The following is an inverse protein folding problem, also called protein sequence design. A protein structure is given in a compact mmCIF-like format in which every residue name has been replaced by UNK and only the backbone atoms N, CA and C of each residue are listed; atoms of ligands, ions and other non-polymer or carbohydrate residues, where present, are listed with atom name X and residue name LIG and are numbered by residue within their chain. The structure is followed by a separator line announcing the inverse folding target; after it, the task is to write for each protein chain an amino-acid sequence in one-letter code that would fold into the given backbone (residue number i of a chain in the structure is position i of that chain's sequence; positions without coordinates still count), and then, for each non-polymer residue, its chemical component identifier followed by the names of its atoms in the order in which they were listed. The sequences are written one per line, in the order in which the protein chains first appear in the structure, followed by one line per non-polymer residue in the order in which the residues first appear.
data_IF_826630265348
#
_entry.id   IF_826630265348
#
_cell.length_a   1.000
_cell.length_b   1.000
_cell.length_c   1.000
_cell.angle_alpha   90.00
_cell.angle_beta   90.00
_cell.angle_gamma   90.00
#
_symmetry.space_group_name_H-M   'P 1'
#
loop_
_entity.id
_entity.type
_entity.pdbx_description
1 polymer ?
#
# COMPACT_ATOMS: atom_id res chain seq x y z
N UNK A 1 -7.35 -3.26 -13.23
CA UNK A 1 -6.32 -3.14 -14.51
C UNK A 1 -5.15 -4.25 -13.28
N UNK A 2 -5.02 -3.89 -12.06
CA UNK A 2 -4.34 -4.85 -11.09
C UNK A 2 -5.35 -5.90 -10.54
N UNK A 3 -6.12 -5.94 -9.50
CA UNK A 3 -7.11 -6.72 -8.40
C UNK A 3 -7.97 -6.22 -8.56
N UNK A 4 -9.07 -5.21 -9.05
CA UNK A 4 -9.95 -5.25 -9.20
C UNK A 4 -10.69 -5.78 -10.15
N UNK A 5 -12.13 -6.12 -9.49
CA UNK A 5 -12.87 -7.38 -10.44
C UNK A 5 -13.98 -6.19 -11.64
N UNK A 6 -13.95 -4.61 -11.63
CA UNK A 6 -14.87 -3.97 -12.37
C UNK A 6 -13.96 -3.38 -13.16
N UNK A 7 -14.24 -2.83 -14.44
CA UNK A 7 -13.45 -1.65 -15.13
C UNK A 7 -13.64 -0.26 -14.66
N UNK A 8 -12.85 0.85 -14.83
CA UNK A 8 -12.92 1.64 -14.42
C UNK A 8 -14.12 2.37 -14.62
N UNK A 9 -15.09 1.93 -15.87
CA UNK A 9 -15.68 2.86 -16.64
C UNK A 9 -17.06 2.22 -15.78
N UNK A 10 -17.22 1.54 -15.18
CA UNK A 10 -18.28 0.88 -14.21
C UNK A 10 -18.24 0.74 -12.96
N UNK A 11 -16.93 1.15 -12.32
CA UNK A 11 -17.32 2.18 -10.87
C UNK A 11 -17.33 3.79 -11.54
N UNK A 12 -17.20 4.23 -12.07
CA UNK A 12 -17.44 6.08 -12.19
C UNK A 12 -18.59 5.76 -12.87
N UNK A 13 -19.38 4.63 -13.20
CA UNK A 13 -20.96 5.07 -13.58
C UNK A 13 -21.56 4.88 -12.26
N UNK A 14 -20.84 3.74 -11.25
CA UNK A 14 -21.80 3.32 -10.55
C UNK A 14 -21.51 4.76 -9.21
N UNK A 15 -20.50 5.25 -9.52
CA UNK A 15 -20.59 6.25 -8.31
C UNK A 15 -21.24 7.39 -9.05
N UNK A 16 -21.24 7.40 -10.15
CA UNK A 16 -22.43 9.02 -10.32
C UNK A 16 -23.76 8.60 -10.28
N UNK A 17 -24.15 7.25 -10.20
CA UNK A 17 -25.30 6.95 -10.25
C UNK A 17 -25.59 6.84 -8.58
N UNK A 18 -24.67 6.69 -7.87
CA UNK A 18 -25.12 7.04 -6.50
C UNK A 18 -24.82 8.23 -5.51
N UNK A 19 -24.71 9.51 -6.94
CA UNK A 19 -24.74 10.51 -6.27
C UNK A 19 -23.31 10.95 -5.41
N UNK A 20 -21.93 10.17 -5.71
CA UNK A 20 -21.05 10.85 -5.20
C UNK A 20 -20.44 11.67 -5.84
N UNK A 21 -19.76 12.64 -5.55
CA UNK A 21 -19.66 13.96 -5.46
C UNK A 21 -17.70 13.88 -6.36
N UNK A 22 -17.25 12.41 -5.96
CA UNK A 22 -15.92 12.67 -5.52
C UNK A 22 -15.56 11.19 -6.00
N UNK A 23 -14.51 10.60 -6.66
CA UNK A 23 -14.29 9.38 -7.31
C UNK A 23 -12.58 9.28 -7.50
N UNK A 24 -12.04 8.54 -6.54
CA UNK A 24 -10.16 8.39 -6.98
C UNK A 24 -10.30 7.03 -7.34
N UNK A 25 -9.53 7.00 -8.18
CA UNK A 25 -8.78 5.77 -8.23
C UNK A 25 -6.97 5.49 -7.60
N UNK A 26 -6.90 4.45 -7.38
CA UNK A 26 -5.60 4.02 -6.53
C UNK A 26 -5.28 2.48 -6.82
N UNK A 27 -4.74 2.31 -8.44
CA UNK A 27 -4.27 1.18 -8.47
C UNK A 27 -3.17 0.74 -8.12
N UNK A 28 -2.33 -0.89 -7.53
CA UNK A 28 -1.20 -1.18 -7.47
C UNK A 28 -0.10 -0.20 -8.36
N UNK A 29 1.15 0.19 -7.96
CA UNK A 29 1.77 1.09 -8.37
C UNK A 29 2.92 -0.25 -8.93
N UNK A 30 3.71 0.03 -10.23
CA UNK A 30 4.66 -1.11 -10.65
C UNK A 30 5.90 -1.19 -9.56
N UNK A 31 5.93 -2.72 -9.62
CA UNK A 31 7.55 -2.92 -8.97
C UNK A 31 8.07 -4.28 -9.45
N UNK A 32 9.28 -4.88 -9.59
CA UNK A 32 9.86 -5.82 -10.49
C UNK A 32 9.33 -6.97 -9.13
N UNK A 33 8.99 -6.32 -8.01
CA UNK A 33 8.97 -8.32 -7.10
C UNK A 33 7.84 -8.06 -7.18
N UNK A 34 6.57 -7.48 -7.03
CA UNK A 34 5.20 -7.79 -7.25
C UNK A 34 4.85 -7.68 -8.43
N UNK A 35 4.73 -8.79 -9.06
CA UNK A 35 4.50 -8.33 -10.83
C UNK A 35 2.79 -9.31 -11.03
N UNK A 36 2.13 -9.99 -9.75
CA UNK A 36 0.93 -10.37 -10.24
C UNK A 36 -0.06 -9.68 -9.25
N UNK A 37 0.15 -8.25 -8.95
CA UNK A 37 -0.82 -7.18 -8.49
C UNK A 37 -0.82 -5.93 -9.02
N UNK A 38 0.54 -5.80 -8.97
CA UNK A 38 1.09 -4.48 -10.13
C UNK A 38 0.61 -4.52 -10.91
N UNK A 39 0.71 -3.31 -11.04
CA UNK A 39 0.39 -2.67 -13.07
C UNK A 39 1.61 -2.77 -13.85
N UNK A 40 2.06 -3.63 -14.79
CA UNK A 40 3.01 -3.24 -15.40
C UNK A 40 2.98 -1.88 -15.86
N UNK A 41 4.38 -1.25 -16.57
CA UNK A 41 4.11 -0.29 -17.13
C UNK A 41 3.22 0.58 -18.19
N UNK A 42 3.01 -0.46 -19.20
CA UNK A 42 2.16 -0.36 -20.07
C UNK A 42 0.90 -0.31 -19.56
N UNK A 43 0.26 -1.59 -18.29
CA UNK A 43 -0.93 -1.14 -17.97
C UNK A 43 -1.40 0.21 -17.59
N UNK A 44 -0.40 0.85 -16.37
CA UNK A 44 -0.19 2.17 -15.85
C UNK A 44 -0.09 3.47 -16.54
N UNK A 45 0.04 3.37 -18.39
CA UNK A 45 -0.09 3.91 -19.21
C UNK A 45 -1.51 4.16 -19.23
N UNK A 46 -2.05 2.78 -19.84
CA UNK A 46 -3.42 2.62 -20.16
C UNK A 46 -4.13 3.07 -18.95
N UNK A 47 -4.23 2.70 -17.38
CA UNK A 47 -5.16 3.23 -16.87
C UNK A 47 -4.88 5.16 -16.52
N UNK A 48 -3.52 5.71 -16.45
CA UNK A 48 -3.86 7.20 -16.51
C UNK A 48 -4.65 7.42 -18.03
N UNK A 49 -4.12 7.21 -18.96
CA UNK A 49 -5.05 7.65 -20.21
C UNK A 49 -6.54 7.02 -20.05
N UNK A 50 -7.44 6.31 -19.47
CA UNK A 50 -8.19 5.41 -18.90
C UNK A 50 -9.18 6.44 -18.19
N UNK A 51 -8.30 7.11 -17.12
CA UNK A 51 -8.62 7.67 -16.19
C UNK A 51 -8.81 9.62 -16.68
N UNK A 52 -7.95 9.94 -17.66
CA UNK A 52 -8.16 11.21 -17.99
C UNK A 52 -9.50 10.68 -19.39
N UNK A 53 -9.72 9.96 -19.81
CA UNK A 53 -11.27 10.00 -20.63
C UNK A 53 -12.22 10.38 -19.69
N UNK A 54 -12.12 9.34 -18.29
CA UNK A 54 -13.41 9.10 -17.54
C UNK A 54 -13.59 11.03 -16.82
N UNK A 55 -12.30 11.67 -16.56
CA UNK A 55 -12.67 13.13 -15.96
C UNK A 55 -12.83 13.51 -17.19
N UNK A 56 -12.77 13.80 -18.16
CA UNK A 56 -14.06 14.38 -19.94
C UNK A 56 -14.87 13.94 -19.43
N UNK A 57 -15.56 12.30 -19.60
CA UNK A 57 -17.13 12.03 -19.98
C UNK A 57 -17.73 12.52 -18.18
N UNK A 58 -17.17 12.81 -17.03
CA UNK A 58 -18.46 12.30 -16.18
C UNK A 58 -17.40 14.39 -15.69
N UNK A 59 -17.11 15.23 -16.22
CA UNK A 59 -17.20 16.77 -16.00
C UNK A 59 -18.27 17.34 -15.52
N UNK A 60 -18.07 17.84 -14.39
CA UNK A 60 -19.85 18.05 -13.57
C UNK A 60 -20.81 17.48 -13.25
N UNK A 61 -19.95 16.15 -13.14
CA UNK A 61 -21.30 15.03 -12.37
C UNK A 61 -20.40 14.55 -10.81
N UNK A 62 -19.38 13.72 -11.66
CA UNK A 62 -18.21 13.17 -10.60
C UNK A 62 -17.05 13.58 -11.12
N UNK A 63 -15.93 14.63 -9.68
CA UNK A 63 -14.79 14.73 -9.76
C UNK A 63 -13.72 13.46 -9.40
N UNK A 64 -13.53 13.10 -11.17
CA UNK A 64 -12.58 11.68 -11.15
C UNK A 64 -11.26 12.03 -10.64
N UNK A 65 -10.41 11.02 -9.87
CA UNK A 65 -9.48 11.49 -9.82
C UNK A 65 -7.93 10.25 -10.19
N UNK A 66 -6.88 10.62 -10.49
CA UNK A 66 -6.09 9.62 -10.94
C UNK A 66 -5.09 9.27 -9.69
N UNK A 67 -5.79 8.59 -8.67
CA UNK A 67 -4.59 8.13 -8.15
C UNK A 67 -3.35 6.84 -8.28
N UNK A 68 -2.71 6.29 -6.78
CA UNK A 68 -1.88 5.36 -7.33
C UNK A 68 -1.48 4.89 -5.85
N UNK A 69 -1.31 3.94 -5.41
CA UNK A 69 -0.91 3.12 -4.34
C UNK A 69 0.93 2.93 -4.71
N UNK A 70 1.26 3.71 -4.22
CA UNK A 70 2.78 4.02 -4.18
C UNK A 70 2.94 2.74 -2.92
N UNK A 71 3.79 1.76 -3.43
CA UNK A 71 4.37 1.01 -2.57
C UNK A 71 5.88 1.33 -2.53
N UNK A 72 6.67 0.91 -1.24
CA UNK A 72 7.84 1.70 -0.94
C UNK A 72 9.13 0.74 -1.99
N UNK A 73 9.22 -0.31 -2.80
CA UNK A 73 9.73 -0.75 -3.49
C UNK A 73 9.47 -0.03 -5.20
N UNK A 74 8.42 0.95 -5.35
CA UNK A 74 7.93 1.14 -6.75
C UNK A 74 9.05 2.21 -6.78
N UNK A 75 9.28 2.31 -8.37
CA UNK A 75 10.04 2.90 -9.18
C UNK A 75 9.22 3.86 -10.11
N UNK A 76 8.01 3.67 -9.63
CA UNK A 76 6.56 5.36 -10.36
C UNK A 76 6.98 6.63 -9.52
N UNK A 77 6.52 7.46 -10.45
CA UNK A 77 6.99 9.25 -9.75
C UNK A 77 5.26 9.17 -9.29
N UNK A 78 5.34 9.23 -8.07
CA UNK A 78 4.05 9.33 -7.03
C UNK A 78 3.43 11.43 -7.42
N UNK A 79 4.35 12.12 -7.61
CA UNK A 79 4.28 13.26 -8.28
C UNK A 79 3.65 13.71 -9.35
N UNK A 80 3.43 12.48 -10.30
CA UNK A 80 2.48 12.35 -11.57
C UNK A 80 1.16 12.37 -11.63
N UNK A 81 0.82 11.89 -10.51
CA UNK A 81 -0.56 12.14 -10.38
C UNK A 81 -1.65 12.62 -9.53
N UNK A 82 -2.61 12.94 -9.53
CA UNK A 82 -3.25 13.95 -8.74
C UNK A 82 -3.44 13.60 -7.21
N UNK A 83 -3.18 12.28 -6.78
CA UNK A 83 -2.72 12.00 -4.93
C UNK A 83 -1.79 10.60 -5.28
N UNK A 84 -1.45 10.26 -4.23
CA UNK A 84 -0.73 9.13 -3.74
C UNK A 84 -0.72 8.68 -2.32
N UNK A 85 -1.40 7.49 -2.35
CA UNK A 85 -1.07 6.33 -1.32
C UNK A 85 0.13 5.62 -1.12
N UNK A 86 0.65 5.68 0.33
CA UNK A 86 2.07 5.20 0.37
C UNK A 86 1.93 3.84 1.41
N UNK A 87 2.04 2.96 0.67
CA UNK A 87 2.14 1.39 1.42
C UNK A 87 3.26 0.58 1.43
N UNK A 88 3.30 -0.24 2.29
CA UNK A 88 4.66 -1.17 2.62
C UNK A 88 4.02 -2.64 2.48
N UNK A 89 4.03 -2.86 1.80
CA UNK A 89 3.69 -4.79 1.73
C UNK A 89 5.40 -5.52 1.96
N UNK A 90 6.63 -4.96 2.03
CA UNK A 90 8.02 -5.83 1.96
C UNK A 90 8.30 -5.76 3.26
N UNK A 91 9.10 -6.85 3.71
CA UNK A 91 10.16 -6.59 4.27
C UNK A 91 11.40 -6.87 3.94
N UNK A 92 12.48 -6.57 3.83
CA UNK A 92 14.01 -7.02 3.26
C UNK A 92 14.76 -7.65 4.41
N UNK A 93 14.81 -9.16 3.56
CA UNK A 93 15.89 -10.29 4.89
C UNK A 93 17.06 -9.39 4.68
N UNK A 94 17.84 -8.85 5.88
CA UNK A 94 19.65 -8.52 6.12
C UNK A 94 20.20 -10.00 5.97
N UNK A 95 20.03 -10.86 6.29
CA UNK A 95 20.96 -12.02 6.38
C UNK A 95 20.26 -12.96 4.83
N UNK A 96 19.50 -13.19 4.29
CA UNK A 96 18.86 -14.11 2.97
C UNK A 96 19.03 -12.93 2.13
N UNK A 97 18.99 -11.54 2.07
CA UNK A 97 19.34 -10.57 0.88
C UNK A 97 17.77 -10.63 0.11
N UNK A 98 16.83 -11.31 0.54
CA UNK A 98 15.31 -11.17 0.00
C UNK A 98 14.38 -10.41 0.52
N UNK A 99 13.24 -10.11 -0.54
CA UNK A 99 12.12 -9.33 -0.03
C UNK A 99 11.07 -10.46 0.19
N UNK A 100 10.25 -10.15 1.58
CA UNK A 100 9.29 -10.63 2.10
C UNK A 100 8.28 -10.20 1.52
N UNK A 101 6.61 -10.75 1.34
CA UNK A 101 5.93 -10.24 1.37
C UNK A 101 5.00 -10.47 2.83
N UNK A 102 4.79 -9.56 3.27
CA UNK A 102 4.31 -9.79 4.57
C UNK A 102 2.44 -9.58 4.67
N UNK A 103 1.90 -9.92 3.37
CA UNK A 103 0.79 -9.96 3.84
C UNK A 103 0.21 -11.26 2.86
N UNK A 104 1.04 -12.05 1.84
CA UNK A 104 0.34 -12.53 0.86
C UNK A 104 0.18 -14.25 1.58
N UNK A 105 1.32 -14.40 2.13
CA UNK A 105 1.00 -16.23 2.81
C UNK A 105 1.88 -16.15 3.95
N UNK A 106 1.28 -16.72 4.99
CA UNK A 106 1.73 -16.89 6.01
C UNK A 106 2.65 -17.79 6.64
N UNK A 107 3.83 -18.55 5.48
CA UNK A 107 4.53 -18.88 4.96
C UNK A 107 5.99 -18.02 4.40
N UNK A 108 5.64 -16.85 3.78
CA UNK A 108 6.67 -15.97 3.87
C UNK A 108 6.55 -14.92 4.77
N UNK A 109 6.27 -14.83 6.09
CA UNK A 109 6.04 -14.26 7.19
C UNK A 109 6.58 -14.67 8.20
N UNK A 110 6.72 -16.47 8.34
CA UNK A 110 7.44 -17.23 9.11
C UNK A 110 8.91 -17.25 8.81
N UNK A 111 8.99 -17.31 7.25
CA UNK A 111 10.38 -17.63 6.84
C UNK A 111 11.13 -16.08 7.07
N UNK A 112 10.21 -14.77 7.06
CA UNK A 112 11.31 -13.76 7.18
C UNK A 112 11.40 -13.66 8.79
N UNK A 113 10.41 -14.13 9.82
CA UNK A 113 11.04 -14.09 11.07
C UNK A 113 11.98 -14.83 11.54
N UNK A 114 11.99 -16.16 11.02
CA UNK A 114 13.02 -17.39 11.47
C UNK A 114 14.19 -17.27 10.63
N UNK A 115 14.38 -16.70 9.33
CA UNK A 115 15.79 -16.47 8.38
C UNK A 115 16.04 -15.17 8.80
N UNK A 116 15.73 -14.18 9.22
CA UNK A 116 16.15 -12.79 8.90
C UNK A 116 15.62 -12.00 9.92
N UNK A 117 15.22 -12.33 11.10
CA UNK A 117 14.70 -12.06 12.60
C UNK A 117 14.61 -12.99 13.64
N UNK A 118 15.85 -13.97 13.27
CA UNK A 118 16.67 -14.62 14.75
C UNK A 118 15.61 -15.45 15.57
N UNK A 119 14.13 -15.60 14.67
CA UNK A 119 12.78 -16.17 15.38
C UNK A 119 12.23 -15.19 16.27
N UNK A 120 12.44 -13.76 16.24
CA UNK A 120 12.19 -13.02 17.03
C UNK A 120 10.84 -12.06 16.08
N UNK A 121 9.68 -12.56 15.99
CA UNK A 121 8.66 -11.65 15.55
C UNK A 121 8.32 -10.77 15.96
N UNK A 122 8.28 -9.94 17.41
CA UNK A 122 8.55 -8.39 17.53
C UNK A 122 9.84 -7.85 17.16
N UNK A 123 10.90 -8.26 16.77
CA UNK A 123 11.81 -7.66 15.65
C UNK A 123 11.45 -7.60 14.30
N UNK A 124 10.52 -8.35 13.73
CA UNK A 124 10.14 -8.61 12.17
C UNK A 124 8.88 -7.24 12.51
N UNK A 125 8.16 -7.36 13.76
CA UNK A 125 6.95 -5.76 13.21
C UNK A 125 7.97 -4.65 13.77
N UNK A 126 8.76 -4.64 14.53
CA UNK A 126 9.60 -3.01 14.34
C UNK A 126 10.36 -3.03 13.12
N UNK A 127 10.67 -4.16 12.33
CA UNK A 127 11.60 -3.66 11.08
C UNK A 127 9.99 -3.19 10.52
N UNK A 128 8.98 -3.87 10.12
CA UNK A 128 7.75 -3.36 9.59
C UNK A 128 7.65 -2.09 9.86
N UNK A 129 7.25 -1.47 10.88
CA UNK A 129 6.77 0.20 11.48
C UNK A 129 7.73 0.76 11.16
N UNK A 130 9.38 0.39 10.80
CA UNK A 130 10.04 1.21 10.60
C UNK A 130 10.50 1.58 8.83
N UNK A 131 9.68 0.37 8.11
CA UNK A 131 9.32 0.71 6.79
C UNK A 131 7.96 1.55 6.58
N UNK A 132 7.02 1.99 7.45
CA UNK A 132 5.81 2.29 7.36
C UNK A 132 6.38 3.87 7.55
N UNK A 133 7.27 4.10 8.86
CA UNK A 133 8.31 5.32 8.85
C UNK A 133 8.22 6.27 7.64
N UNK A 134 9.41 5.24 7.25
CA UNK A 134 10.00 5.70 5.59
C UNK A 134 9.19 6.20 4.55
N UNK A 135 8.15 5.02 4.53
CA UNK A 135 6.77 5.44 3.38
C UNK A 135 6.32 6.76 4.14
N UNK A 136 5.90 7.06 5.18
CA UNK A 136 5.49 8.38 5.80
C UNK A 136 6.34 9.73 5.57
N UNK A 137 7.34 9.53 5.66
CA UNK A 137 8.57 10.51 5.80
C UNK A 137 8.99 10.97 4.45
N UNK A 138 7.76 10.07 3.35
CA UNK A 138 8.17 10.92 1.87
C UNK A 138 6.94 11.53 1.70
N UNK A 139 5.65 11.70 2.51
CA UNK A 139 4.90 12.19 2.10
C UNK A 139 3.70 11.97 1.26
N UNK A 140 3.25 10.98 1.80
CA UNK A 140 2.45 10.25 0.89
C UNK A 140 0.77 11.46 1.16
N UNK A 141 -0.25 11.53 0.36
CA UNK A 141 -1.49 12.33 0.71
C UNK A 141 -2.03 11.24 1.70
N UNK A 142 -2.25 10.23 1.96
CA UNK A 142 -2.68 9.07 2.51
C UNK A 142 -1.26 7.81 2.93
N UNK A 143 -1.62 7.89 3.70
CA UNK A 143 -0.93 6.43 4.47
C UNK A 143 -1.45 5.04 4.29
N UNK A 144 -1.57 4.14 3.79
CA UNK A 144 -2.05 2.82 3.93
C UNK A 144 -1.83 2.06 4.89
N UNK A 145 -3.35 1.33 4.94
CA UNK A 145 -2.97 0.04 5.97
C UNK A 145 -1.48 -0.14 7.12
N UNK A 146 -1.80 0.71 7.91
CA UNK A 146 -0.28 1.32 8.33
C UNK A 146 0.36 -0.43 10.05
N UNK A 147 -0.79 -1.11 9.66
CA UNK A 147 -1.08 -2.56 10.57
C UNK A 147 -0.95 -3.83 9.66
N UNK A 148 -1.13 -3.82 8.49
CA UNK A 148 -1.23 -4.13 7.37
C UNK A 148 0.01 -6.05 7.73
N UNK A 149 0.67 -6.26 8.60
CA UNK A 149 1.71 -6.57 9.02
C UNK A 149 0.76 -7.71 9.79
N UNK A 150 -0.40 -7.46 10.78
CA UNK A 150 -1.34 -8.10 11.73
C UNK A 150 -2.23 -9.40 10.43
N UNK A 151 -2.11 -8.69 9.31
CA UNK A 151 -3.15 -9.71 8.42
C UNK A 151 -3.07 -10.98 8.22
N UNK A 152 -1.67 -11.49 8.25
CA UNK A 152 -1.44 -13.03 8.57
C UNK A 152 -1.30 -13.88 9.71
N UNK A 153 -1.53 -12.47 11.04
CA UNK A 153 -1.30 -13.03 12.29
C UNK A 153 -2.99 -13.64 13.16
N UNK A 154 -3.71 -13.94 12.33
CA UNK A 154 -4.84 -14.82 12.60
C UNK A 154 -5.21 -14.25 14.24
N UNK A 155 -4.87 -15.53 15.40
CA UNK A 155 -5.71 -15.18 16.52
C UNK A 155 -4.48 -15.22 17.45
N UNK A 156 -3.29 -14.09 16.73
CA UNK A 156 -2.05 -14.02 17.52
C UNK A 156 -0.96 -15.22 17.03
N UNK A 157 -0.92 -15.98 16.18
CA UNK A 157 -0.47 -17.08 16.21
C UNK A 157 1.54 -16.68 15.55
N UNK A 158 1.50 -15.49 14.89
CA UNK A 158 3.16 -15.48 15.00
C UNK A 158 3.73 -13.98 16.20
N UNK A 159 3.20 -13.53 16.83
CA UNK A 159 3.29 -12.28 17.77
C UNK A 159 1.93 -11.56 18.59
N UNK A 160 2.37 -11.39 19.72
CA UNK A 160 0.86 -10.75 20.56
C UNK A 160 1.00 -9.11 20.01
N UNK A 161 -0.37 -8.61 19.91
CA UNK A 161 -0.38 -7.56 19.65
C UNK A 161 -0.58 -6.65 20.35
N UNK A 162 -0.54 -7.40 21.98
CA UNK A 162 -0.55 -6.24 23.25
C UNK A 162 0.65 -6.18 23.51
N UNK A 163 1.37 -6.60 23.28
CA UNK A 163 3.42 -6.54 23.56
C UNK A 163 3.84 -5.05 23.80
N UNK A 164 4.65 -4.56 24.33
CA UNK A 164 4.78 -3.43 24.32
C UNK A 164 5.44 -2.68 23.21
N UNK A 165 6.58 -4.11 22.82
CA UNK A 165 7.28 -3.85 21.85
C UNK A 165 6.27 -3.17 20.72
N UNK A 166 5.37 -3.84 20.40
CA UNK A 166 4.46 -3.78 19.28
C UNK A 166 3.70 -2.74 19.54
N UNK A 167 3.01 -1.98 20.35
CA UNK A 167 2.66 -0.63 20.48
C UNK A 167 3.51 0.56 20.59
N UNK A 168 4.51 0.17 21.03
CA UNK A 168 5.50 1.39 20.89
C UNK A 168 6.14 1.22 19.22
N UNK A 169 6.40 0.79 18.53
CA UNK A 169 6.57 0.33 17.06
C UNK A 169 5.53 0.92 16.31
N UNK A 170 4.00 0.64 16.58
CA UNK A 170 2.76 0.98 15.87
C UNK A 170 2.93 2.76 16.46
N UNK A 171 3.17 3.29 17.73
CA UNK A 171 3.25 4.31 17.64
C UNK A 171 4.39 5.15 17.24
N UNK A 172 4.94 4.71 17.21
CA UNK A 172 6.06 5.54 16.21
C UNK A 172 5.69 5.90 14.62
N UNK A 173 5.67 4.86 14.06
CA UNK A 173 4.85 5.54 12.58
C UNK A 173 3.62 6.00 12.14
N UNK A 174 2.93 5.65 13.62
CA UNK A 174 1.83 6.94 13.60
C UNK A 174 1.70 8.60 13.69
N UNK A 175 3.03 8.42 14.75
CA UNK A 175 3.46 10.34 14.90
C UNK A 175 4.03 10.51 13.70
N UNK A 176 4.83 9.51 12.68
CA UNK A 176 5.27 9.83 11.82
C UNK A 176 3.99 10.27 10.35
N UNK A 177 3.33 9.52 10.46
CA UNK A 177 2.41 9.38 9.67
C UNK A 177 1.63 11.58 10.17
N UNK A 178 1.54 12.02 11.51
CA UNK A 178 1.22 12.92 11.55
C UNK A 178 1.86 14.09 11.60
N UNK A 179 3.46 14.24 12.00
CA UNK A 179 4.32 14.79 11.68
C UNK A 179 4.58 15.32 10.02
N UNK A 180 3.84 14.28 8.87
CA UNK A 180 4.32 14.31 7.71
C UNK A 180 2.74 14.52 7.01
N UNK A 181 2.25 15.38 7.48
CA UNK A 181 0.73 15.16 7.20
C UNK A 181 -0.53 14.12 6.70
N UNK A 182 0.05 13.01 7.00
CA UNK A 182 -0.48 11.85 5.72
C UNK A 182 -1.82 11.55 6.67
N UNK A 183 -2.99 11.51 5.46
CA UNK A 183 -4.17 11.35 6.28
C UNK A 183 -4.30 9.84 6.10
#
# INVERSE_FOLDING_TARGET
MCDGKNTLQEMASAACAQGLTTLGFSGHSYTQRDREYCMSPSRTAQYKATIAKLKAEYKGKVDILCGIEWDSLSEDKPESYDYWIGAAHHLYGKNTGKYYEIDFRPQDLHDCIFDDFDGDPLAAVEAYFAEVEKVAAKGPDILAHIDLIKKLNGEGEFFDEEAPRYRAAALKALNAAKEHNCL
#
